data_IF_282061922611
#
_entry.id   IF_282061922611
#
_cell.length_a   1.000
_cell.length_b   1.000
_cell.length_c   1.000
_cell.angle_alpha   90.00
_cell.angle_beta   90.00
_cell.angle_gamma   90.00
#
_symmetry.space_group_name_H-M   'P 1'
#
loop_
_entity.id
_entity.type
_entity.pdbx_description
1 polymer ?
#
# COMPACT_ATOMS: atom_id res chain seq x y z
N UNK A 1 3.55 12.35 -7.05
CA UNK A 1 3.15 12.05 -5.90
C UNK A 1 2.19 12.92 -5.36
N UNK A 2 2.45 12.56 -3.77
CA UNK A 2 1.44 13.43 -2.95
C UNK A 2 1.66 13.70 -1.68
N UNK A 3 1.98 14.52 -1.05
CA UNK A 3 2.04 15.02 0.46
C UNK A 3 1.46 14.13 1.22
N UNK A 4 1.98 13.52 2.49
CA UNK A 4 0.78 13.23 3.66
C UNK A 4 1.57 13.09 5.33
N UNK A 5 1.16 13.02 5.92
CA UNK A 5 1.80 13.26 7.42
C UNK A 5 1.88 11.68 7.90
N UNK A 6 1.47 10.70 7.20
CA UNK A 6 1.82 8.93 7.73
C UNK A 6 1.44 8.21 6.80
N UNK A 7 2.11 7.03 7.22
CA UNK A 7 1.50 5.79 6.08
C UNK A 7 -0.01 5.42 6.59
N UNK A 8 -0.75 6.34 7.41
CA UNK A 8 -2.32 5.65 7.53
C UNK A 8 -2.95 6.61 6.34
N UNK A 9 -2.60 8.13 6.20
CA UNK A 9 -2.95 9.11 5.26
C UNK A 9 -2.62 8.69 3.84
N UNK A 10 -1.51 8.00 3.94
CA UNK A 10 -1.37 7.78 2.45
C UNK A 10 -1.82 6.58 1.92
N UNK A 11 -1.90 5.57 2.56
CA UNK A 11 -2.46 4.18 2.31
C UNK A 11 -4.44 4.71 2.09
N UNK A 12 -4.88 5.31 2.87
CA UNK A 12 -6.08 5.84 2.95
C UNK A 12 -6.56 6.61 1.45
N UNK A 13 -5.74 7.16 1.23
CA UNK A 13 -5.71 8.03 0.23
C UNK A 13 -5.71 8.12 -1.12
N UNK A 14 -4.56 6.59 -1.07
CA UNK A 14 -4.13 5.60 -2.53
C UNK A 14 -5.73 5.11 -2.54
N UNK A 15 -6.40 4.56 -1.55
CA UNK A 15 -7.29 3.32 -1.92
C UNK A 15 -8.46 4.61 -2.40
N UNK A 16 -8.83 5.85 -1.37
CA UNK A 16 -9.64 6.56 -2.02
C UNK A 16 -9.99 7.20 -3.49
N UNK A 17 -8.29 7.25 -3.76
CA UNK A 17 -8.13 7.32 -5.56
C UNK A 17 -8.55 6.75 -6.24
N UNK A 18 -8.47 5.29 -5.97
CA UNK A 18 -8.36 4.03 -6.35
C UNK A 18 -9.61 4.36 -6.84
N UNK A 19 -10.76 4.11 -6.04
CA UNK A 19 -12.23 4.15 -5.88
C UNK A 19 -12.62 5.15 -7.06
N UNK A 20 -12.04 6.32 -7.04
CA UNK A 20 -12.50 7.32 -7.52
C UNK A 20 -12.54 7.24 -8.75
N UNK A 21 -10.93 6.68 -9.32
CA UNK A 21 -10.64 6.41 -10.53
C UNK A 21 -10.89 4.98 -11.62
N UNK A 22 -11.51 4.38 -10.52
CA UNK A 22 -12.09 3.05 -11.10
C UNK A 22 -13.82 2.93 -11.02
N UNK A 23 -14.36 4.41 -10.09
CA UNK A 23 -15.93 4.07 -9.79
C UNK A 23 -16.06 2.48 -9.77
N UNK A 24 -15.20 1.88 -8.75
CA UNK A 24 -15.80 0.58 -7.77
C UNK A 24 -15.76 0.80 -6.34
N UNK A 25 -16.25 0.01 -5.23
CA UNK A 25 -16.37 0.88 -3.72
C UNK A 25 -15.32 -0.96 -3.26
N UNK A 26 -15.32 -2.20 -3.80
CA UNK A 26 -14.68 -2.78 -3.17
C UNK A 26 -13.04 -2.95 -2.99
N UNK A 27 -12.17 -3.00 -2.07
CA UNK A 27 -10.47 -3.49 -2.08
C UNK A 27 -10.53 -4.84 -1.51
N UNK A 28 -9.24 -5.56 -2.21
CA UNK A 28 -9.13 -6.48 -1.49
C UNK A 28 -7.58 -5.88 -0.96
N UNK A 29 -7.35 -6.65 0.76
CA UNK A 29 -6.40 -6.86 1.68
C UNK A 29 -6.00 -7.91 1.92
N UNK A 30 -4.45 -8.19 2.21
CA UNK A 30 -4.03 -9.47 2.57
C UNK A 30 -4.22 -9.81 4.13
N UNK A 31 -4.68 -10.59 4.81
CA UNK A 31 -4.49 -11.27 6.25
C UNK A 31 -2.98 -10.86 6.75
N UNK A 32 -2.83 -10.29 7.60
CA UNK A 32 -1.68 -10.06 8.48
C UNK A 32 -1.07 -8.82 8.01
N UNK A 33 -1.67 -8.05 6.81
CA UNK A 33 -1.17 -6.96 5.96
C UNK A 33 -1.12 -5.55 7.22
N UNK A 34 -0.80 -4.90 8.01
CA UNK A 34 -1.21 -3.51 7.77
C UNK A 34 -0.95 -2.16 7.00
N UNK A 35 -1.68 -1.66 7.19
CA UNK A 35 -2.32 -0.61 6.37
C UNK A 35 -2.37 0.61 7.34
N UNK A 36 -1.79 0.73 8.32
CA UNK A 36 -2.40 2.36 9.19
C UNK A 36 -4.15 1.53 9.50
N UNK A 37 -4.79 2.96 10.50
CA UNK A 37 -5.95 2.89 11.00
C UNK A 37 -7.11 3.39 10.51
N UNK A 38 -7.42 3.76 9.28
CA UNK A 38 -8.48 3.87 8.66
C UNK A 38 -9.48 2.76 8.85
N UNK A 39 -10.48 2.80 8.78
CA UNK A 39 -12.10 1.84 9.13
C UNK A 39 -11.67 1.09 7.97
N UNK A 40 -11.54 1.28 6.76
CA UNK A 40 -11.26 0.35 5.60
C UNK A 40 -9.96 -1.22 5.74
N UNK A 41 -8.90 -0.79 6.50
CA UNK A 41 -8.64 -1.96 7.13
C UNK A 41 -8.50 -2.18 8.52
N UNK A 42 -8.80 -1.91 8.84
CA UNK A 42 -9.39 -2.20 10.64
C UNK A 42 -10.38 -3.60 10.28
N UNK A 43 -10.36 -4.65 8.92
CA UNK A 43 -11.30 -5.94 9.03
C UNK A 43 -10.07 -7.01 8.80
N UNK A 44 -10.31 -7.97 9.52
CA UNK A 44 -9.33 -9.69 9.31
C UNK A 44 -9.99 -10.44 8.70
N UNK A 45 -9.77 -11.46 7.95
CA UNK A 45 -10.42 -12.35 7.90
C UNK A 45 -11.53 -13.01 8.61
N UNK A 46 -12.68 -13.40 8.10
CA UNK A 46 -13.73 -14.39 9.22
C UNK A 46 -13.17 -15.65 9.45
N UNK A 47 -14.01 -16.02 10.46
CA UNK A 47 -13.60 -17.43 10.92
C UNK A 47 -14.43 -18.29 9.87
N UNK A 48 -13.90 -19.47 9.16
CA UNK A 48 -15.08 -20.57 8.89
C UNK A 48 -15.29 -19.78 7.14
N UNK A 49 -16.59 -20.54 6.39
CA UNK A 49 -16.68 -20.48 4.99
C UNK A 49 -17.06 -19.04 4.93
N UNK A 50 -17.53 -18.11 5.91
CA UNK A 50 -17.42 -16.68 5.68
C UNK A 50 -16.61 -15.78 4.75
N UNK A 51 -17.11 -15.59 3.87
CA UNK A 51 -16.65 -14.76 2.79
C UNK A 51 -16.35 -13.20 3.41
N UNK A 52 -17.64 -12.99 4.21
CA UNK A 52 -17.05 -11.63 4.46
C UNK A 52 -16.37 -11.63 6.10
N UNK A 53 -15.08 -10.19 5.86
CA UNK A 53 -14.21 -9.92 6.73
C UNK A 53 -14.89 -9.71 8.34
N UNK A 54 -14.36 -9.41 9.19
CA UNK A 54 -14.77 -8.87 10.73
C UNK A 54 -13.89 -8.18 10.69
N UNK A 55 -14.44 -6.92 11.82
CA UNK A 55 -14.20 -5.58 12.00
C UNK A 55 -13.30 -6.11 13.35
N UNK A 56 -12.05 -5.77 13.06
CA UNK A 56 -10.99 -5.96 14.48
C UNK A 56 -11.11 -4.74 15.55
N UNK A 57 -11.70 -3.71 14.85
CA UNK A 57 -12.15 -2.59 16.15
C UNK A 57 -13.65 -2.34 15.85
N UNK A 58 -13.77 -2.13 17.58
CA UNK A 58 -14.72 -1.54 17.89
C UNK A 58 -15.19 0.11 17.25
N UNK A 59 -16.13 0.47 16.68
CA UNK A 59 -16.59 1.77 15.87
C UNK A 59 -16.43 1.44 14.44
N UNK A 60 -16.18 0.20 13.87
CA UNK A 60 -16.27 0.22 12.52
C UNK A 60 -17.36 -0.25 12.38
N UNK A 61 -18.28 0.23 11.03
CA UNK A 61 -19.22 0.42 10.41
C UNK A 61 -19.49 -1.00 9.81
N UNK A 62 -20.38 -1.58 9.87
CA UNK A 62 -20.83 -3.14 8.92
C UNK A 62 -20.79 -2.83 7.21
N UNK A 63 -21.26 -1.36 6.88
CA UNK A 63 -20.73 -1.05 5.41
C UNK A 63 -19.50 -0.97 5.02
N UNK A 64 -18.59 -0.67 5.98
CA UNK A 64 -17.43 -0.32 5.43
C UNK A 64 -16.65 -2.28 5.77
N UNK A 65 -17.34 -2.98 6.39
CA UNK A 65 -16.59 -4.29 6.30
C UNK A 65 -17.14 -4.82 5.06
N UNK A 66 -18.01 -4.62 4.71
CA UNK A 66 -18.94 -5.17 3.05
C UNK A 66 -17.99 -4.98 1.98
N UNK A 67 -17.12 -3.61 2.36
CA UNK A 67 -16.31 -3.17 1.07
C UNK A 67 -14.88 -3.54 0.66
N UNK A 68 -14.20 -4.23 2.03
CA UNK A 68 -13.38 -4.65 2.08
C UNK A 68 -13.06 -6.16 1.91
N UNK A 69 -12.59 -6.86 0.95
CA UNK A 69 -12.46 -8.41 1.00
C UNK A 69 -10.74 -8.95 1.40
N UNK A 70 -10.90 -9.72 1.94
CA UNK A 70 -9.31 -9.84 2.62
C UNK A 70 -8.87 -11.40 2.26
N UNK A 71 -7.94 -11.55 1.45
CA UNK A 71 -6.84 -12.67 1.10
C UNK A 71 -6.37 -13.31 1.74
N UNK A 72 -5.95 -14.42 1.87
CA UNK A 72 -4.37 -15.06 1.66
C UNK A 72 -2.69 -14.60 1.53
N UNK A 73 -2.34 -14.32 2.13
CA UNK A 73 -1.04 -13.91 1.47
C UNK A 73 -0.20 -15.14 1.34
N UNK A 74 0.48 -14.66 0.13
CA UNK A 74 1.21 -16.13 -0.75
C UNK A 74 0.27 -16.94 -1.23
N UNK A 75 -1.42 -16.71 -1.49
CA UNK A 75 -1.98 -17.68 -2.02
C UNK A 75 -2.74 -16.54 -2.95
N UNK A 76 -2.19 -16.96 -4.16
CA UNK A 76 -2.92 -16.25 -5.35
C UNK A 76 -4.36 -17.15 -5.41
N UNK A 77 -4.64 -18.26 -5.39
CA UNK A 77 -5.86 -18.56 -5.77
C UNK A 77 -7.01 -17.98 -5.16
N UNK A 78 -6.48 -17.45 -3.52
CA UNK A 78 -7.52 -16.75 -2.77
C UNK A 78 -7.77 -15.35 -3.43
N UNK A 79 -6.78 -14.52 -4.04
CA UNK A 79 -7.10 -13.12 -5.04
C UNK A 79 -8.28 -13.53 -6.19
N UNK A 80 -7.49 -14.64 -6.94
CA UNK A 80 -8.46 -14.83 -7.94
C UNK A 80 -10.01 -15.33 -7.19
N UNK A 81 -9.90 -16.22 -6.70
CA UNK A 81 -12.19 -16.50 -6.05
C UNK A 81 -12.40 -15.07 -5.93
N UNK A 82 -11.94 -14.22 -5.24
CA UNK A 82 -12.25 -12.93 -4.72
C UNK A 82 -12.51 -12.04 -6.25
N UNK A 83 -11.63 -12.18 -6.82
CA UNK A 83 -12.04 -11.24 -8.13
C UNK A 83 -13.06 -11.93 -9.11
N UNK A 84 -12.90 -13.22 -9.26
CA UNK A 84 -13.99 -14.27 -10.41
C UNK A 84 -15.31 -13.96 -9.39
N UNK A 85 -15.62 -13.86 -7.80
CA UNK A 85 -16.72 -14.09 -7.43
C UNK A 85 -17.88 -12.01 -7.27
N UNK A 86 -16.32 -10.92 -6.79
CA UNK A 86 -17.08 -10.06 -7.17
C UNK A 86 -16.26 -8.90 -8.27
N UNK A 87 -16.64 -9.57 -9.04
CA UNK A 87 -16.04 -8.99 -10.67
C UNK A 87 -16.61 -8.02 -11.17
N UNK A 88 -16.19 -7.09 -11.26
CA UNK A 88 -16.28 -5.61 -11.47
C UNK A 88 -16.48 -4.97 -10.65
N UNK A 89 -16.20 -5.11 -9.35
CA UNK A 89 -16.64 -4.38 -8.28
C UNK A 89 -15.13 -4.37 -7.46
N UNK A 90 -14.27 -4.72 -7.95
CA UNK A 90 -12.91 -4.21 -7.02
C UNK A 90 -11.94 -3.37 -7.47
N UNK A 91 -12.00 -1.91 -6.74
CA UNK A 91 -11.16 -1.30 -7.02
C UNK A 91 -9.89 -1.30 -6.88
N UNK A 92 -9.09 -1.98 -6.41
CA UNK A 92 -7.73 -2.54 -6.25
C UNK A 92 -7.18 -3.43 -5.39
N UNK A 93 -6.12 -3.55 -4.99
CA UNK A 93 -5.73 -5.10 -4.22
C UNK A 93 -4.15 -3.99 -3.65
N UNK A 94 -4.55 -4.37 -2.41
CA UNK A 94 -3.61 -3.61 -1.94
C UNK A 94 -2.50 -4.39 -0.71
N UNK A 95 -1.22 -4.18 -0.87
CA UNK A 95 -0.88 -5.40 0.14
C UNK A 95 1.13 -4.58 0.45
N UNK A 96 1.45 -4.79 1.44
CA UNK A 96 2.69 -5.01 1.76
C UNK A 96 3.76 -5.75 0.77
N UNK A 97 4.48 -5.72 0.27
CA UNK A 97 4.83 -6.25 -0.72
C UNK A 97 6.42 -7.13 -0.09
N UNK A 98 6.33 -6.36 1.23
CA UNK A 98 7.38 -8.05 2.20
C UNK A 98 6.66 -7.19 3.37
N UNK A 99 5.64 -8.56 4.24
CA UNK A 99 5.10 -8.35 5.06
C UNK A 99 5.77 -8.06 6.25
N UNK A 100 5.67 -6.80 6.37
CA UNK A 100 7.08 -6.60 7.73
C UNK A 100 6.22 -6.57 9.45
N UNK A 101 4.79 -6.47 9.29
CA UNK A 101 4.12 -6.24 10.51
C UNK A 101 3.95 -7.23 11.53
N UNK A 102 3.71 -8.76 10.47
CA UNK A 102 3.79 -10.43 11.10
C UNK A 102 5.10 -11.00 11.22
N UNK A 103 6.35 -10.38 11.18
CA UNK A 103 7.67 -10.62 11.82
C UNK A 103 8.32 -10.75 10.10
N UNK A 104 8.07 -9.85 9.49
CA UNK A 104 8.73 -10.14 8.34
C UNK A 104 9.07 -11.58 7.03
N UNK A 105 7.79 -11.35 6.51
CA UNK A 105 7.57 -12.50 5.77
C UNK A 105 7.20 -12.27 4.16
N UNK A 106 8.78 -12.70 3.46
CA UNK A 106 8.84 -11.90 2.28
C UNK A 106 7.37 -12.58 1.20
N UNK A 107 7.42 -12.15 0.19
CA UNK A 107 6.87 -13.31 -0.89
C UNK A 107 6.93 -14.40 -1.35
N UNK A 108 6.42 -15.11 -1.50
CA UNK A 108 6.73 -16.34 -2.51
C UNK A 108 7.28 -16.15 -3.87
N UNK A 109 7.81 -17.40 -4.39
CA UNK A 109 8.58 -16.91 -5.46
C UNK A 109 7.34 -16.75 -6.69
N UNK A 110 6.95 -15.86 -7.51
CA UNK A 110 6.34 -15.28 -8.83
C UNK A 110 5.11 -14.99 -8.22
N UNK A 111 4.37 -14.85 -6.59
CA UNK A 111 3.39 -14.54 -6.34
C UNK A 111 3.70 -13.11 -6.39
N UNK A 112 4.25 -11.78 -6.53
CA UNK A 112 3.93 -10.27 -7.37
C UNK A 112 3.96 -10.61 -8.26
N UNK A 113 4.54 -11.06 -9.43
CA UNK A 113 4.21 -11.14 -10.80
C UNK A 113 2.84 -11.67 -11.44
N UNK A 114 2.76 -12.93 -10.66
CA UNK A 114 0.91 -13.33 -10.73
C UNK A 114 0.24 -12.66 -10.65
N UNK A 115 0.30 -11.47 -9.30
CA UNK A 115 -0.85 -10.98 -8.84
C UNK A 115 -0.58 -9.93 -9.69
N UNK A 116 0.58 -9.04 -10.01
CA UNK A 116 0.65 -7.59 -11.05
C UNK A 116 -0.58 -7.92 -12.64
N UNK A 117 0.04 -9.73 -12.84
CA UNK A 117 -0.75 -10.36 -14.04
C UNK A 117 -2.51 -10.55 -14.24
N UNK A 118 -2.69 -10.97 -12.83
CA UNK A 118 -4.04 -11.08 -12.53
C UNK A 118 -4.68 -9.84 -11.99
N UNK A 119 -4.18 -8.80 -11.51
CA UNK A 119 -4.73 -7.31 -11.38
C UNK A 119 -4.96 -6.63 -12.90
N UNK A 120 -3.53 -6.97 -13.30
CA UNK A 120 -3.85 -6.21 -14.97
C UNK A 120 -4.72 -6.99 -15.77
N UNK A 121 -4.96 -8.17 -15.96
CA UNK A 121 -6.04 -8.48 -16.77
C UNK A 121 -7.76 -8.77 -15.64
N UNK A 122 -7.88 -8.45 -14.88
CA UNK A 122 -9.27 -8.12 -14.44
C UNK A 122 -9.53 -6.64 -14.21
N UNK A 123 -8.55 -5.97 -14.63
CA UNK A 123 -8.35 -4.34 -14.63
C UNK A 123 -8.94 -3.71 -13.48
N UNK A 124 -7.91 -3.75 -12.11
CA UNK A 124 -8.13 -3.95 -11.03
C UNK A 124 -6.34 -3.37 -10.49
N UNK A 125 -6.62 -2.11 -9.98
CA UNK A 125 -5.67 -1.22 -9.77
C UNK A 125 -4.83 -2.36 -8.75
N UNK A 126 -2.80 -2.52 -8.79
CA UNK A 126 -2.59 -2.70 -7.53
C UNK A 126 -1.74 -1.74 -6.87
N UNK A 127 -1.77 -1.96 -5.47
CA UNK A 127 -1.47 -0.39 -4.38
C UNK A 127 -0.36 -1.48 -4.02
N UNK A 128 1.03 -1.08 -3.65
CA UNK A 128 1.58 -1.38 -2.89
C UNK A 128 2.30 -0.51 -1.37
N UNK A 129 1.88 -1.15 -0.47
CA UNK A 129 1.98 -0.29 0.65
C UNK A 129 3.71 -0.47 1.06
N UNK A 130 4.22 0.45 1.19
CA UNK A 130 5.88 0.35 0.35
C UNK A 130 6.03 1.23 2.39
N UNK A 131 5.70 1.50 3.03
CA UNK A 131 5.71 2.44 4.15
C UNK A 131 7.03 1.94 5.13
N UNK A 132 6.98 0.47 5.16
CA UNK A 132 8.00 -0.23 5.54
C UNK A 132 9.14 -0.67 4.54
N UNK A 133 9.17 -1.19 2.87
CA UNK A 133 9.87 -1.87 2.61
C UNK A 133 10.41 -0.49 1.61
N UNK A 134 9.93 0.20 1.27
CA UNK A 134 9.88 1.69 0.76
C UNK A 134 11.78 2.55 1.02
N UNK A 135 12.58 2.46 0.36
CA UNK A 135 13.79 2.70 0.78
C UNK A 135 14.62 1.73 1.51
N UNK A 136 13.34 0.61 2.67
CA UNK A 136 14.38 -0.22 3.11
C UNK A 136 15.10 -1.68 2.77
N UNK A 137 14.36 -2.03 1.39
CA UNK A 137 14.61 -3.08 1.14
C UNK A 137 15.77 -2.83 0.39
N UNK A 138 15.70 -2.01 -0.54
CA UNK A 138 16.86 -1.66 -1.75
C UNK A 138 16.48 0.44 -1.69
N UNK A 139 16.70 1.00 -2.61
CA UNK A 139 17.06 2.43 -2.92
C UNK A 139 15.10 2.31 -3.60
N UNK A 140 14.86 1.97 -4.55
CA UNK A 140 13.33 1.66 -4.82
C UNK A 140 12.45 0.62 -4.38
N UNK A 141 12.92 -0.01 -3.19
CA UNK A 141 11.98 -0.32 -2.95
C UNK A 141 11.62 -1.93 -3.14
N UNK A 142 10.61 -2.25 -2.44
CA UNK A 142 10.65 -3.99 -3.08
C UNK A 142 10.29 -3.68 -4.27
N UNK A 143 9.37 -3.06 -4.98
CA UNK A 143 9.36 -2.97 -6.66
C UNK A 143 10.71 -2.97 -7.06
N UNK A 144 12.10 -2.57 -6.85
CA UNK A 144 13.05 -3.16 -7.32
C UNK A 144 13.16 -4.04 -7.16
N UNK A 145 13.84 -4.48 -5.80
CA UNK A 145 13.83 -5.84 -5.32
C UNK A 145 13.62 -6.63 -6.41
N UNK A 146 12.14 -6.70 -6.59
CA UNK A 146 11.66 -7.94 -6.99
C UNK A 146 11.06 -7.53 -8.82
N UNK A 147 11.13 -6.23 -8.95
CA UNK A 147 11.04 -6.30 -10.65
C UNK A 147 9.33 -6.28 -10.76
N UNK A 148 8.26 -5.82 -9.83
CA UNK A 148 6.95 -5.84 -9.95
C UNK A 148 6.88 -4.27 -9.81
N UNK A 149 5.93 -3.46 -10.44
CA UNK A 149 5.59 -2.27 -11.22
C UNK A 149 4.15 -2.10 -10.54
N UNK A 150 3.80 -1.41 -9.22
CA UNK A 150 2.00 -0.95 -9.25
C UNK A 150 1.43 0.00 -9.64
N UNK A 151 0.23 0.15 -9.46
CA UNK A 151 -0.05 0.90 -10.32
C UNK A 151 0.24 2.68 -9.22
N UNK A 152 0.07 2.41 -7.83
CA UNK A 152 0.07 3.12 -6.57
C UNK A 152 1.09 2.81 -5.53
N UNK A 153 1.90 3.63 -4.84
CA UNK A 153 3.01 3.24 -3.88
C UNK A 153 2.71 4.17 -2.83
N UNK A 154 2.77 3.97 -1.92
CA UNK A 154 2.05 4.49 -0.42
C UNK A 154 4.03 4.32 0.21
N UNK A 155 4.24 5.81 0.94
CA UNK A 155 5.40 5.84 1.35
C UNK A 155 5.31 6.29 2.82
N UNK A 156 6.10 5.81 3.30
CA UNK A 156 6.36 6.84 4.82
C UNK A 156 7.35 6.49 5.87
N UNK A 157 7.64 6.15 6.62
CA UNK A 157 8.70 5.94 8.04
C UNK A 157 9.95 6.76 7.45
N UNK A 158 10.83 5.79 6.94
CA UNK A 158 11.93 6.25 6.76
C UNK A 158 12.17 7.56 5.58
N UNK A 159 10.82 8.07 4.81
CA UNK A 159 11.15 8.85 4.27
C UNK A 159 11.09 10.51 5.05
N UNK A 160 10.85 10.48 6.17
CA UNK A 160 10.71 11.45 7.24
C UNK A 160 11.78 11.74 7.96
N UNK A 161 12.70 10.86 7.73
CA UNK A 161 14.10 11.40 8.36
C UNK A 161 13.55 10.99 10.03
N UNK A 162 12.76 11.12 10.72
CA UNK A 162 12.48 10.66 12.03
C UNK A 162 11.62 11.85 12.32
N UNK A 163 10.90 12.40 11.36
CA UNK A 163 9.66 13.38 11.33
C UNK A 163 8.50 12.92 10.63
N UNK A 164 6.92 13.19 11.33
CA UNK A 164 5.83 12.67 10.51
C UNK A 164 5.90 13.30 8.75
N UNK A 165 5.65 12.51 8.22
CA UNK A 165 5.64 12.16 6.40
C UNK A 165 5.36 11.01 6.10
N UNK A 166 4.58 10.94 5.24
CA UNK A 166 4.13 10.07 4.31
C UNK A 166 3.80 10.43 2.86
N UNK A 167 3.71 9.96 1.72
CA UNK A 167 3.20 9.77 0.49
C UNK A 167 2.65 8.73 0.27
N UNK A 168 1.94 9.64 -1.47
CA UNK A 168 1.43 8.19 -2.24
C UNK A 168 1.61 8.76 -3.56
N UNK A 169 1.60 8.32 -4.23
CA UNK A 169 1.77 8.48 -6.19
C UNK A 169 1.58 7.03 -6.96
N UNK A 170 2.00 7.22 -8.11
CA UNK A 170 2.08 6.34 -9.07
C UNK A 170 1.84 6.61 -10.29
N UNK A 171 0.94 6.17 -10.94
CA UNK A 171 0.36 6.28 -12.66
C UNK A 171 -0.19 7.99 -12.74
N UNK A 172 0.11 8.56 -13.89
CA UNK A 172 0.14 9.87 -13.67
C UNK A 172 -1.59 10.22 -14.18
N UNK A 173 -1.78 9.02 -14.91
CA UNK A 173 -3.62 9.26 -15.38
C UNK A 173 -4.35 9.33 -13.99
N UNK A 174 -3.91 8.20 -13.08
CA UNK A 174 -4.37 8.16 -11.95
C UNK A 174 -4.56 9.36 -10.89
N UNK A 175 -3.21 9.49 -10.56
CA UNK A 175 -2.62 10.91 -9.87
C UNK A 175 -3.49 12.10 -10.26
N UNK A 176 -4.11 12.11 -11.27
CA UNK A 176 -4.65 13.36 -11.79
C UNK A 176 -5.99 13.56 -11.70
N UNK A 177 -6.77 12.26 -11.12
CA UNK A 177 -8.06 12.50 -10.94
C UNK A 177 -7.89 13.02 -8.97
N UNK A 178 -6.86 13.56 -8.46
CA UNK A 178 -6.99 14.06 -6.92
C UNK A 178 -7.22 15.81 -7.60
N UNK A 179 -7.81 16.60 -6.48
CA UNK A 179 -8.26 18.11 -6.54
C UNK A 179 -6.89 18.63 -7.08
N UNK A 180 -6.63 19.77 -7.50
CA UNK A 180 -7.61 20.34 -8.10
C UNK A 180 -7.95 19.80 -9.52
N UNK A 181 -7.00 18.86 -10.00
CA UNK A 181 -7.66 18.53 -11.54
C UNK A 181 -8.53 17.53 -11.54
N UNK A 182 -8.60 17.11 -10.77
CA UNK A 182 -9.93 15.99 -11.05
C UNK A 182 -10.99 15.97 -8.86
N UNK A 183 -11.27 14.95 -9.49
CA UNK A 183 -12.91 15.25 -8.40
C UNK A 183 -12.46 14.71 -7.08
N UNK A 184 -11.35 13.89 -7.22
CA UNK A 184 -10.88 13.28 -5.52
C UNK A 184 -10.09 14.06 -4.72
N UNK A 185 -10.58 14.09 -3.25
CA UNK A 185 -10.26 15.54 -2.55
C UNK A 185 -9.29 14.58 -1.69
N UNK A 186 -8.07 15.61 -1.22
CA UNK A 186 -7.05 14.92 -0.24
C UNK A 186 -6.59 16.25 0.07
N UNK A 187 -6.18 16.51 1.46
CA UNK A 187 -5.75 17.38 1.91
C UNK A 187 -5.08 17.16 3.50
N UNK A 188 -4.18 17.98 3.67
CA UNK A 188 -3.43 18.45 4.93
C UNK A 188 -2.87 19.56 5.46
N UNK A 189 -3.11 20.11 6.51
CA UNK A 189 -2.40 21.24 6.50
C UNK A 189 -1.26 21.62 6.96
N UNK A 190 -0.68 20.35 7.49
CA UNK A 190 1.10 20.13 7.81
C UNK A 190 1.43 19.15 6.45
N UNK A 191 1.04 18.74 5.55
CA UNK A 191 1.35 18.17 4.13
C UNK A 191 2.46 18.83 3.55
N UNK A 192 3.93 18.29 4.16
CA UNK A 192 4.65 19.22 2.40
C UNK A 192 5.52 19.84 4.02
N UNK A 193 5.33 19.96 5.10
CA UNK A 193 5.56 21.03 5.91
C UNK A 193 7.23 21.35 5.75
N UNK A 194 7.90 22.61 5.97
CA UNK A 194 9.31 22.65 5.62
C UNK A 194 10.09 21.73 6.13
N UNK A 195 9.81 21.50 7.93
CA UNK A 195 10.46 21.01 8.89
C UNK A 195 11.09 19.68 8.58
N UNK A 196 9.83 19.03 7.81
CA UNK A 196 9.66 17.47 7.85
C UNK A 196 10.27 17.04 6.46
N UNK A 197 10.32 17.86 5.40
CA UNK A 197 10.62 17.84 4.27
C UNK A 197 12.23 17.92 4.84
N UNK A 198 12.59 18.91 5.22
CA UNK A 198 14.24 18.89 5.25
C UNK A 198 14.42 17.72 5.49
N UNK A 199 14.10 17.27 7.05
CA UNK A 199 14.48 15.69 7.85
C UNK A 199 14.61 15.06 6.84
N UNK A 200 13.40 14.56 5.86
CA UNK A 200 12.88 13.52 4.57
C UNK A 200 14.47 13.93 3.42
N UNK A 201 14.67 14.86 3.07
CA UNK A 201 15.45 15.03 2.27
C UNK A 201 16.93 14.90 2.40
N UNK A 202 17.65 15.24 3.48
CA UNK A 202 18.89 15.02 4.62
C UNK A 202 18.56 13.35 4.21
N UNK A 203 17.26 12.34 4.98
CA UNK A 203 17.84 10.87 4.72
C UNK A 203 17.74 10.58 3.59
N UNK A 204 16.86 11.44 2.50
CA UNK A 204 16.68 10.45 1.04
C UNK A 204 18.08 10.78 0.36
N UNK A 205 19.36 12.07 0.67
CA UNK A 205 20.07 11.80 0.31
C UNK A 205 21.28 11.09 1.07
N UNK A 206 21.08 10.68 2.53
CA UNK A 206 21.95 9.83 2.93
C UNK A 206 21.91 8.52 2.51
N UNK A 207 20.30 8.05 2.05
CA UNK A 207 20.50 6.87 1.20
C UNK A 207 20.75 6.73 -0.05
N UNK A 208 20.99 7.87 -0.61
CA UNK A 208 21.45 7.82 -2.18
C UNK A 208 23.20 8.14 -2.30
N UNK A 209 23.69 7.74 -1.16
CA UNK A 209 25.11 7.56 -0.94
C UNK A 209 25.56 6.20 -1.56
N UNK A 210 26.32 6.30 -2.56
CA UNK A 210 27.02 5.40 -2.89
C UNK A 210 27.77 4.39 -2.19
N UNK A 211 27.22 2.98 -2.19
CA UNK A 211 27.61 1.51 -1.29
C UNK A 211 26.81 1.78 -0.32
N UNK A 212 25.79 2.72 -0.16
CA UNK A 212 24.76 2.88 1.25
C UNK A 212 24.08 1.32 1.37
N UNK A 213 23.74 0.66 0.62
CA UNK A 213 22.71 -0.33 0.80
C UNK A 213 23.87 -1.72 0.83
N UNK A 214 24.96 -1.52 0.24
CA UNK A 214 26.33 -2.34 0.28
C UNK A 214 26.80 -2.82 2.03
N UNK A 215 26.50 -1.84 2.39
CA UNK A 215 26.97 -1.39 3.93
C UNK A 215 26.26 -1.81 4.63
N UNK A 216 24.79 -1.89 4.24
CA UNK A 216 23.59 -1.93 4.93
C UNK A 216 23.52 -3.23 5.50
N UNK A 217 23.79 -3.99 4.46
CA UNK A 217 23.85 -6.09 3.95
C UNK A 217 24.97 -6.46 5.02
N UNK A 218 26.21 -5.59 4.60
CA UNK A 218 27.26 -6.42 5.48
C UNK A 218 26.92 -6.56 7.10
N UNK A 219 26.16 -5.48 7.56
CA UNK A 219 25.77 -4.99 8.94
C UNK A 219 25.00 -5.56 9.48
N UNK A 220 23.99 -6.15 8.01
CA UNK A 220 22.78 -7.26 8.42
C UNK A 220 23.60 -8.79 8.75
N UNK A 221 24.87 -8.89 8.21
CA UNK A 221 24.98 -10.62 8.09
C UNK A 221 26.08 -10.95 9.41
N UNK A 222 26.68 -9.67 10.18
CA UNK A 222 27.28 -9.49 10.93
C UNK A 222 26.49 -9.99 12.18
#
# INVERSE_FOLDING_TARGET
VRMVNSGTEATMSAVRLARGYTGRDKIIKFEGCYHGHADTFLISAGSGLATFGQSSSAGVTEHIIEDTLVATYNDIESVRRLLEEYRGQVAAVILEPIMGNMGLIPPAPSFLEELRRLTELEDVLLIFDEVISGFRAARGGAQELYGVRPDLTCLGKIIGGGLPVGAFGGRADIMERLAPLGDVYQAGTLSGNPLALAAGITMLQTLAEPDFYTRLEEKGQA
#
